data_IF_331761921578
#
_entry.id   IF_331761921578
#
_cell.length_a   1.000
_cell.length_b   1.000
_cell.length_c   1.000
_cell.angle_alpha   90.00
_cell.angle_beta   90.00
_cell.angle_gamma   90.00
#
_symmetry.space_group_name_H-M   'P 1'
#
loop_
_entity.id
_entity.type
_entity.pdbx_description
1 polymer ?
#
# COMPACT_ATOMS: atom_id res chain seq x y z
N UNK A 1 -25.89 115.91 -24.62
CA UNK A 1 -25.97 114.31 -24.93
C UNK A 1 -24.91 113.89 -25.93
N UNK A 2 -24.22 112.60 -25.34
CA UNK A 2 -23.34 111.73 -25.97
C UNK A 2 -24.20 110.46 -25.92
N UNK A 3 -24.38 110.16 -26.84
CA UNK A 3 -24.57 108.22 -26.76
C UNK A 3 -23.30 107.56 -26.42
N UNK A 4 -23.38 106.30 -25.11
CA UNK A 4 -22.64 105.38 -25.83
C UNK A 4 -23.00 104.53 -26.86
N UNK A 5 -21.97 103.95 -27.49
CA UNK A 5 -21.91 102.84 -28.24
C UNK A 5 -21.65 101.94 -27.89
N UNK A 6 -22.58 101.00 -28.01
CA UNK A 6 -21.80 99.37 -27.01
C UNK A 6 -21.23 98.76 -28.65
N UNK A 7 -20.27 98.42 -28.84
CA UNK A 7 -19.34 97.63 -29.53
C UNK A 7 -19.75 95.82 -29.75
N UNK A 8 -20.62 94.97 -30.20
CA UNK A 8 -20.31 93.65 -30.19
C UNK A 8 -19.53 93.24 -30.87
N UNK A 9 -18.85 92.25 -29.77
CA UNK A 9 -17.64 91.37 -30.07
C UNK A 9 -17.96 90.34 -31.17
N UNK A 10 -17.08 90.53 -32.42
CA UNK A 10 -17.08 89.46 -33.93
C UNK A 10 -16.74 87.86 -32.94
N UNK A 11 -17.46 87.18 -32.61
CA UNK A 11 -16.82 85.70 -32.66
C UNK A 11 -16.91 84.93 -33.52
N UNK A 12 -17.09 85.05 -34.84
CA UNK A 12 -16.41 84.35 -36.34
C UNK A 12 -15.29 82.85 -35.88
N UNK A 13 -14.16 84.36 -35.41
CA UNK A 13 -13.17 83.87 -35.40
C UNK A 13 -12.55 82.47 -34.53
N UNK A 14 -13.09 82.78 -33.17
CA UNK A 14 -13.35 81.67 -32.26
C UNK A 14 -14.48 80.35 -32.31
N UNK A 15 -15.45 80.78 -33.11
CA UNK A 15 -16.04 79.74 -34.01
C UNK A 15 -15.81 78.88 -35.00
N UNK A 16 -14.73 79.34 -35.63
CA UNK A 16 -13.54 78.93 -37.38
C UNK A 16 -12.73 77.79 -36.01
N UNK A 17 -12.30 78.30 -35.19
CA UNK A 17 -10.98 77.82 -34.35
C UNK A 17 -11.77 76.60 -33.09
N UNK A 18 -12.91 76.84 -32.86
CA UNK A 18 -13.75 75.97 -32.14
C UNK A 18 -14.02 74.42 -33.15
N UNK A 19 -14.61 74.91 -34.33
CA UNK A 19 -15.00 73.82 -35.34
C UNK A 19 -13.66 73.04 -35.74
N UNK A 20 -12.39 73.70 -35.72
CA UNK A 20 -11.21 73.19 -36.34
C UNK A 20 -10.91 72.25 -34.92
N UNK A 21 -10.72 72.54 -34.29
CA UNK A 21 -10.80 71.79 -32.98
C UNK A 21 -11.86 70.61 -32.79
N UNK A 22 -12.79 70.99 -33.09
CA UNK A 22 -14.04 69.96 -32.78
C UNK A 22 -13.35 68.61 -33.86
N UNK A 23 -12.91 68.98 -35.46
CA UNK A 23 -13.17 68.74 -36.56
C UNK A 23 -11.36 67.52 -35.89
N UNK A 24 -10.54 68.09 -34.72
CA UNK A 24 -9.01 67.66 -34.71
C UNK A 24 -9.53 66.33 -33.91
N UNK A 25 -10.41 66.67 -32.84
CA UNK A 25 -10.41 66.19 -31.61
C UNK A 25 -11.47 64.74 -32.42
N UNK A 26 -11.95 65.20 -33.13
CA UNK A 26 -12.91 63.90 -34.01
C UNK A 26 -11.66 62.81 -34.43
N UNK A 27 -10.72 63.69 -35.11
CA UNK A 27 -9.77 62.40 -35.59
C UNK A 27 -8.72 62.34 -34.88
N UNK A 28 -8.82 62.66 -33.64
CA UNK A 28 -8.11 62.09 -32.53
C UNK A 28 -8.41 60.70 -31.97
N UNK A 29 -9.93 61.13 -31.76
CA UNK A 29 -10.84 60.11 -31.02
C UNK A 29 -10.75 58.48 -31.94
N UNK A 30 -11.14 59.06 -32.81
CA UNK A 30 -11.04 57.81 -34.00
C UNK A 30 -9.51 57.41 -34.39
N UNK A 31 -8.43 57.84 -33.90
CA UNK A 31 -7.02 57.34 -33.76
C UNK A 31 -6.83 56.70 -32.55
N UNK A 32 -7.72 57.07 -31.37
CA UNK A 32 -7.55 56.54 -30.29
C UNK A 32 -8.84 55.20 -29.96
N UNK A 33 -9.38 55.40 -30.87
CA UNK A 33 -10.11 54.09 -31.37
C UNK A 33 -9.75 52.64 -32.09
N UNK A 34 -8.75 53.17 -32.97
CA UNK A 34 -7.68 52.36 -33.24
C UNK A 34 -6.66 52.35 -32.99
N UNK A 35 -6.05 52.63 -32.25
CA UNK A 35 -4.92 52.26 -30.95
C UNK A 35 -5.32 51.44 -30.01
N UNK A 36 -6.69 51.47 -29.41
CA UNK A 36 -7.24 50.95 -28.86
C UNK A 36 -7.13 48.94 -28.97
N UNK A 37 -8.04 49.26 -30.40
CA UNK A 37 -8.31 47.96 -31.11
C UNK A 37 -6.62 47.06 -31.17
N UNK A 38 -5.55 48.11 -31.75
CA UNK A 38 -4.31 47.27 -32.05
C UNK A 38 -3.79 47.05 -30.59
N UNK A 39 -3.91 47.67 -29.68
CA UNK A 39 -3.43 47.19 -28.57
C UNK A 39 -3.98 45.84 -27.63
N UNK A 40 -5.59 46.03 -27.61
CA UNK A 40 -6.27 45.12 -27.62
C UNK A 40 -6.18 43.82 -28.38
N UNK A 41 -5.57 43.91 -29.21
CA UNK A 41 -5.30 43.10 -30.72
C UNK A 41 -3.67 42.08 -29.95
N UNK A 42 -3.23 42.95 -29.99
CA UNK A 42 -1.89 42.87 -28.96
C UNK A 42 -1.53 42.27 -28.34
N UNK A 43 -2.49 42.39 -26.94
CA UNK A 43 -2.33 41.95 -25.47
C UNK A 43 -3.01 40.12 -25.94
N UNK A 44 -4.04 40.53 -27.21
CA UNK A 44 -4.76 38.99 -27.38
C UNK A 44 -3.55 37.96 -27.89
N UNK A 45 -2.53 38.80 -28.48
CA UNK A 45 -1.48 37.71 -29.30
C UNK A 45 -0.69 37.35 -28.59
N UNK A 46 -0.14 38.31 -27.74
CA UNK A 46 0.77 38.39 -26.81
C UNK A 46 0.67 37.38 -25.42
N UNK A 47 -0.49 36.97 -25.03
CA UNK A 47 -1.64 36.19 -24.43
C UNK A 47 -1.49 34.52 -25.09
N UNK A 48 -1.63 34.63 -26.34
CA UNK A 48 -1.48 33.39 -26.93
C UNK A 48 -0.30 32.68 -27.12
N UNK A 49 0.96 33.66 -27.35
CA UNK A 49 2.37 33.69 -27.72
C UNK A 49 2.80 32.83 -26.00
N UNK A 50 2.10 33.66 -25.58
CA UNK A 50 2.70 32.79 -23.86
C UNK A 50 2.33 31.82 -23.00
N UNK A 51 1.07 31.06 -23.70
CA UNK A 51 -0.12 29.87 -23.86
C UNK A 51 0.80 28.91 -25.10
N UNK A 52 1.52 29.48 -25.85
CA UNK A 52 1.80 28.20 -27.03
C UNK A 52 3.25 28.35 -26.73
N UNK A 53 4.15 29.54 -25.70
CA UNK A 53 5.31 29.28 -25.01
C UNK A 53 5.17 28.08 -23.99
N UNK A 54 4.42 27.92 -22.70
CA UNK A 54 3.69 27.52 -21.69
C UNK A 54 4.00 25.76 -22.39
N UNK A 55 2.87 25.56 -23.51
CA UNK A 55 2.78 24.49 -23.58
C UNK A 55 3.71 23.74 -24.61
N UNK A 56 4.67 24.90 -25.23
CA UNK A 56 5.98 24.07 -25.89
C UNK A 56 7.17 23.66 -24.90
N UNK A 57 7.05 24.71 -23.74
CA UNK A 57 7.62 24.38 -22.75
C UNK A 57 7.69 22.97 -21.97
N UNK A 58 6.45 23.17 -21.32
CA UNK A 58 5.90 21.29 -21.35
C UNK A 58 6.30 20.20 -21.87
N UNK A 59 5.75 20.44 -23.45
CA UNK A 59 6.12 19.56 -23.68
C UNK A 59 7.71 19.19 -24.23
N UNK A 60 8.49 19.62 -24.42
CA UNK A 60 9.68 19.60 -24.59
C UNK A 60 10.42 18.67 -23.62
N UNK A 61 10.31 19.52 -22.27
CA UNK A 61 10.39 18.90 -20.32
C UNK A 61 10.00 17.55 -20.61
N UNK A 62 8.66 17.42 -21.45
CA UNK A 62 8.02 15.70 -21.27
C UNK A 62 8.98 14.93 -22.06
N UNK A 63 9.29 15.19 -22.92
CA UNK A 63 10.33 14.96 -23.94
C UNK A 63 11.71 14.08 -23.60
N UNK A 64 12.35 14.92 -23.03
CA UNK A 64 13.31 15.10 -22.39
C UNK A 64 13.24 14.49 -20.91
N UNK A 65 12.27 14.22 -20.28
CA UNK A 65 12.08 13.10 -19.11
C UNK A 65 12.02 12.15 -19.74
N UNK A 66 11.14 12.00 -21.02
CA UNK A 66 10.70 10.34 -21.06
C UNK A 66 12.18 9.76 -22.16
N UNK A 67 13.20 10.61 -22.74
CA UNK A 67 14.33 9.94 -23.20
C UNK A 67 15.50 9.95 -22.24
N UNK A 68 15.51 10.47 -21.15
CA UNK A 68 16.17 10.04 -19.81
C UNK A 68 15.56 9.23 -19.44
N UNK A 69 14.03 8.93 -18.95
CA UNK A 69 13.61 7.72 -18.68
C UNK A 69 14.02 6.54 -19.10
N UNK A 70 14.00 6.36 -20.68
CA UNK A 70 14.05 5.74 -21.40
C UNK A 70 15.64 4.87 -21.04
N UNK A 71 16.66 6.11 -20.97
CA UNK A 71 18.13 5.63 -21.16
C UNK A 71 18.63 5.12 -19.47
N UNK A 72 17.88 5.87 -18.41
CA UNK A 72 17.94 5.12 -16.81
C UNK A 72 17.11 4.22 -17.12
N UNK A 73 16.26 3.90 -17.49
CA UNK A 73 15.71 2.61 -17.04
C UNK A 73 16.26 1.13 -17.70
N UNK A 74 17.31 1.42 -18.73
CA UNK A 74 18.04 0.64 -19.72
C UNK A 74 19.56 0.09 -18.68
N UNK A 75 19.96 1.40 -18.24
CA UNK A 75 21.14 1.57 -17.12
C UNK A 75 20.77 0.54 -15.73
N UNK A 76 19.53 0.85 -15.57
CA UNK A 76 18.95 0.30 -13.80
C UNK A 76 18.88 -0.79 -14.25
N UNK A 77 18.17 -1.04 -15.55
CA UNK A 77 18.43 -2.87 -15.62
C UNK A 77 19.11 -3.64 -15.96
N UNK A 78 20.11 -2.97 -16.58
CA UNK A 78 21.67 -3.67 -16.32
C UNK A 78 22.43 -3.56 -15.09
N UNK A 79 22.01 -2.87 -14.28
CA UNK A 79 22.91 -2.87 -13.05
C UNK A 79 22.60 -4.13 -11.95
N UNK A 80 20.86 -3.77 -12.37
CA UNK A 80 20.14 -4.96 -11.34
C UNK A 80 20.71 -6.12 -12.07
N UNK A 81 21.01 -6.61 -13.05
CA UNK A 81 21.36 -7.94 -13.93
C UNK A 81 22.67 -8.36 -12.95
N UNK A 82 23.68 -7.09 -13.36
CA UNK A 82 25.19 -7.74 -13.06
C UNK A 82 25.03 -7.54 -11.46
N UNK A 83 24.32 -7.19 -10.56
CA UNK A 83 24.49 -7.03 -9.19
C UNK A 83 23.79 -8.35 -8.63
N UNK A 84 22.49 -8.75 -8.69
CA UNK A 84 21.78 -9.46 -8.67
C UNK A 84 21.07 -10.45 -9.43
N UNK A 85 21.82 -10.72 -10.84
CA UNK A 85 21.04 -11.77 -12.08
C UNK A 85 21.47 -12.98 -10.83
N UNK A 86 22.41 -13.25 -10.51
CA UNK A 86 22.06 -14.55 -9.58
C UNK A 86 21.28 -15.01 -8.44
N UNK A 87 20.96 -13.93 -7.43
CA UNK A 87 19.74 -13.77 -6.81
C UNK A 87 18.29 -14.38 -7.70
N UNK A 88 18.48 -14.25 -8.69
CA UNK A 88 16.82 -14.59 -9.54
C UNK A 88 17.19 -16.00 -9.82
N UNK A 89 18.84 -16.45 -10.25
CA UNK A 89 19.00 -17.63 -10.48
C UNK A 89 18.65 -18.49 -9.20
N UNK A 90 19.12 -18.01 -7.94
CA UNK A 90 19.26 -18.83 -6.92
C UNK A 90 17.29 -19.12 -6.46
N UNK A 91 16.90 -18.16 -6.67
CA UNK A 91 15.15 -18.10 -6.43
C UNK A 91 14.24 -19.18 -7.05
N UNK A 92 14.63 -19.26 -8.58
CA UNK A 92 14.57 -20.23 -9.75
C UNK A 92 14.80 -21.32 -9.36
N UNK A 93 16.23 -21.66 -8.63
CA UNK A 93 16.53 -23.29 -7.88
C UNK A 93 15.75 -23.62 -7.08
N UNK A 94 15.59 -22.41 -5.79
CA UNK A 94 14.31 -22.92 -4.74
C UNK A 94 13.58 -23.34 -5.02
N UNK A 95 12.88 -22.70 -5.86
CA UNK A 95 11.31 -23.21 -6.32
C UNK A 95 11.68 -24.97 -6.69
N UNK A 96 12.40 -25.00 -7.70
CA UNK A 96 12.84 -26.41 -8.30
C UNK A 96 13.01 -27.28 -7.13
N UNK A 97 14.15 -26.67 -6.12
CA UNK A 97 14.86 -27.63 -4.67
C UNK A 97 12.88 -28.01 -4.32
N UNK A 98 12.21 -27.21 -3.92
CA UNK A 98 10.93 -27.52 -2.96
C UNK A 98 10.27 -28.14 -3.58
N UNK A 99 9.68 -28.38 -4.87
CA UNK A 99 9.12 -28.65 -5.60
C UNK A 99 9.97 -30.42 -5.61
N UNK A 100 11.13 -30.13 -5.63
CA UNK A 100 11.56 -31.55 -6.24
C UNK A 100 11.80 -32.15 -4.68
N UNK A 101 11.92 -31.93 -3.30
CA UNK A 101 11.62 -32.58 -1.83
C UNK A 101 10.21 -32.81 -1.96
N UNK A 102 9.59 -32.05 -2.02
CA UNK A 102 8.18 -32.54 -1.95
C UNK A 102 7.30 -33.68 -2.89
N UNK A 103 8.09 -34.33 -4.04
CA UNK A 103 7.70 -35.44 -5.09
C UNK A 103 8.49 -36.17 -4.52
N UNK A 104 9.86 -35.93 -4.36
CA UNK A 104 10.99 -37.11 -3.81
C UNK A 104 11.73 -37.63 -4.89
N UNK A 105 11.79 -37.10 -6.10
CA UNK A 105 12.03 -37.69 -7.21
C UNK A 105 13.41 -37.11 -7.13
N UNK A 106 13.88 -36.05 -6.69
CA UNK A 106 15.37 -35.86 -6.99
C UNK A 106 16.71 -36.41 -6.31
N UNK A 107 17.56 -37.08 -6.63
CA UNK A 107 18.79 -37.21 -6.43
C UNK A 107 19.22 -36.24 -5.13
N UNK A 108 19.75 -37.24 -4.03
CA UNK A 108 20.52 -36.39 -2.94
C UNK A 108 21.90 -35.55 -3.73
N UNK A 109 22.45 -36.46 -4.89
CA UNK A 109 23.75 -35.49 -5.21
C UNK A 109 23.23 -34.05 -6.09
N UNK A 110 22.06 -34.40 -7.27
CA UNK A 110 21.74 -33.60 -7.52
C UNK A 110 21.29 -32.15 -6.56
N UNK A 111 20.52 -32.75 -5.56
CA UNK A 111 20.01 -31.29 -4.27
C UNK A 111 21.42 -31.20 -3.81
N UNK A 112 22.67 -31.18 -3.99
CA UNK A 112 23.46 -30.97 -2.74
C UNK A 112 24.13 -30.19 -3.54
N UNK A 113 24.26 -30.92 -5.03
CA UNK A 113 25.47 -29.80 -6.08
C UNK A 113 24.58 -28.63 -6.49
N UNK A 114 23.44 -28.29 -6.88
CA UNK A 114 21.65 -27.68 -7.13
C UNK A 114 22.42 -26.05 -5.55
N UNK A 115 22.24 -27.02 -4.70
CA UNK A 115 22.27 -25.96 -2.97
C UNK A 115 23.44 -25.50 -3.03
N UNK A 116 24.74 -26.21 -3.41
CA UNK A 116 26.23 -25.80 -3.01
C UNK A 116 26.65 -24.43 -4.57
N UNK A 117 26.15 -25.12 -5.33
CA UNK A 117 26.05 -24.10 -6.46
C UNK A 117 25.67 -22.74 -6.50
N UNK A 118 24.16 -22.64 -5.56
CA UNK A 118 23.32 -21.15 -5.11
C UNK A 118 24.27 -20.68 -4.26
N UNK A 119 24.96 -21.32 -3.51
CA UNK A 119 25.89 -20.72 -2.21
C UNK A 119 27.10 -19.94 -2.78
N UNK A 120 27.71 -20.72 -3.66
CA UNK A 120 29.23 -19.83 -4.79
C UNK A 120 28.30 -18.79 -5.19
N UNK A 121 27.11 -19.01 -6.15
CA UNK A 121 27.11 -18.05 -6.94
C UNK A 121 26.43 -16.52 -6.30
N UNK A 122 25.56 -17.04 -5.00
CA UNK A 122 24.85 -15.66 -4.41
C UNK A 122 25.34 -15.70 -2.28
N UNK A 123 27.14 -15.78 -2.24
CA UNK A 123 27.68 -15.30 -1.18
C UNK A 123 27.17 -14.01 -0.27
N UNK A 124 26.40 -13.64 -0.68
CA UNK A 124 25.42 -12.43 0.04
C UNK A 124 24.00 -12.85 0.75
N UNK A 125 23.27 -13.97 -0.38
CA UNK A 125 21.88 -13.91 -0.32
C UNK A 125 21.64 -14.72 1.20
N UNK A 126 20.62 -14.32 1.85
CA UNK A 126 19.99 -15.23 2.80
C UNK A 126 19.43 -16.85 2.05
N UNK A 127 18.82 -16.80 0.86
CA UNK A 127 18.12 -17.73 0.51
C UNK A 127 19.54 -18.95 0.19
N UNK A 128 20.46 -18.88 -0.52
CA UNK A 128 21.53 -19.71 -0.48
C UNK A 128 22.19 -20.27 0.46
N UNK A 129 22.14 -20.25 1.49
CA UNK A 129 22.57 -21.11 3.08
C UNK A 129 21.52 -21.74 3.42
N UNK A 130 20.14 -21.09 3.07
CA UNK A 130 19.27 -21.80 3.49
C UNK A 130 18.99 -23.30 3.12
N UNK A 131 18.90 -23.23 1.52
CA UNK A 131 19.09 -24.23 0.78
C UNK A 131 19.85 -25.21 0.77
N UNK A 132 21.22 -24.59 0.94
CA UNK A 132 21.92 -25.92 1.56
C UNK A 132 21.64 -26.56 2.72
N UNK A 133 21.34 -25.83 3.85
CA UNK A 133 20.74 -25.98 5.12
C UNK A 133 19.46 -27.13 4.56
N UNK A 134 18.52 -26.81 4.33
CA UNK A 134 17.21 -28.14 3.52
C UNK A 134 18.17 -28.74 3.00
N UNK A 135 19.11 -28.64 2.10
CA UNK A 135 19.27 -30.10 1.06
C UNK A 135 19.95 -31.01 2.18
N UNK A 136 21.19 -30.52 3.09
CA UNK A 136 21.51 -31.20 3.66
C UNK A 136 20.72 -31.91 5.02
N UNK A 137 19.51 -31.23 5.24
CA UNK A 137 18.61 -31.87 6.14
C UNK A 137 17.56 -32.95 6.14
N UNK A 138 17.48 -33.05 4.60
CA UNK A 138 16.37 -34.22 3.04
C UNK A 138 17.80 -35.10 3.54
N UNK A 139 19.10 -34.73 3.62
CA UNK A 139 19.76 -36.31 3.15
C UNK A 139 20.05 -36.51 4.87
N UNK A 140 20.12 -35.86 5.89
CA UNK A 140 20.18 -36.62 7.06
C UNK A 140 21.86 -36.38 7.55
N UNK A 141 22.23 -35.26 6.61
CA UNK A 141 23.64 -34.40 6.96
C UNK A 141 23.53 -32.96 7.87
N UNK A 142 23.71 -33.88 9.01
CA UNK A 142 23.81 -32.71 10.54
C UNK A 142 24.81 -31.83 10.46
N UNK A 143 25.93 -32.46 10.41
CA UNK A 143 27.38 -31.18 10.32
C UNK A 143 27.12 -30.08 9.19
N UNK A 144 26.52 -30.30 7.93
CA UNK A 144 26.03 -29.38 6.93
C UNK A 144 25.50 -28.48 7.09
N UNK A 145 24.03 -29.32 7.90
CA UNK A 145 22.85 -28.41 8.09
C UNK A 145 23.50 -27.29 8.85
N UNK A 146 23.52 -27.88 10.12
CA UNK A 146 23.96 -26.97 11.00
C UNK A 146 24.81 -25.67 10.97
N UNK A 147 25.95 -25.71 9.85
CA UNK A 147 27.03 -24.83 9.12
C UNK A 147 25.76 -23.89 8.51
N UNK A 148 25.11 -24.26 7.56
CA UNK A 148 24.71 -23.65 6.90
C UNK A 148 23.32 -22.90 6.89
N UNK A 149 22.91 -23.47 8.38
CA UNK A 149 21.68 -22.97 8.62
C UNK A 149 22.00 -21.52 9.87
N UNK A 150 23.53 -21.35 10.31
CA UNK A 150 23.68 -20.61 10.90
C UNK A 150 24.32 -19.44 9.99
N UNK A 151 24.54 -19.55 9.14
CA UNK A 151 25.14 -18.68 7.94
C UNK A 151 23.93 -18.13 7.42
N UNK A 152 22.83 -18.59 7.69
CA UNK A 152 21.58 -18.28 6.99
C UNK A 152 20.66 -17.30 7.91
N UNK A 153 20.89 -17.70 9.27
CA UNK A 153 20.00 -16.90 10.15
C UNK A 153 20.94 -15.39 10.53
N UNK A 154 22.31 -15.82 10.46
CA UNK A 154 23.56 -14.82 10.40
C UNK A 154 23.02 -13.70 9.10
N UNK A 155 22.55 -14.17 8.07
CA UNK A 155 22.24 -12.94 6.82
C UNK A 155 20.94 -12.37 6.96
N UNK A 156 20.03 -13.11 7.18
CA UNK A 156 18.51 -13.02 7.75
C UNK A 156 17.50 -14.30 8.64
N UNK A 157 17.79 -13.60 10.06
CA UNK A 157 17.24 -14.72 10.95
C UNK A 157 15.64 -14.65 10.67
N UNK A 158 15.08 -13.28 10.01
CA UNK A 158 13.40 -13.77 10.21
C UNK A 158 12.83 -14.45 9.15
N UNK A 159 13.95 -14.16 7.76
CA UNK A 159 13.10 -14.65 6.67
C UNK A 159 13.79 -16.38 6.51
N UNK A 160 15.14 -16.84 7.75
CA UNK A 160 15.16 -17.80 7.78
C UNK A 160 14.24 -18.66 8.18
N UNK A 161 13.84 -17.93 9.39
CA UNK A 161 12.98 -18.33 10.79
C UNK A 161 11.78 -18.95 9.94
N UNK A 162 10.93 -17.91 9.45
CA UNK A 162 9.82 -18.00 8.41
C UNK A 162 9.80 -19.58 6.99
N UNK A 163 10.88 -18.67 6.33
CA UNK A 163 11.21 -20.45 5.05
C UNK A 163 10.88 -21.45 6.46
N UNK A 164 11.87 -21.79 7.09
CA UNK A 164 11.96 -22.96 7.86
C UNK A 164 10.82 -23.61 8.53
N UNK A 165 9.87 -22.69 9.38
CA UNK A 165 8.77 -22.76 9.31
C UNK A 165 7.64 -23.27 8.49
N UNK A 166 7.64 -22.81 7.28
CA UNK A 166 6.46 -22.81 6.61
C UNK A 166 7.04 -24.20 6.09
N UNK A 167 8.23 -24.52 5.84
CA UNK A 167 9.03 -26.08 4.78
C UNK A 167 9.02 -26.89 6.21
N UNK A 168 9.35 -26.90 7.03
CA UNK A 168 9.21 -28.36 7.92
C UNK A 168 7.35 -28.65 8.24
N UNK A 169 6.42 -27.66 8.49
CA UNK A 169 5.31 -27.96 8.05
C UNK A 169 4.75 -28.67 6.84
N UNK A 170 5.31 -27.98 5.77
CA UNK A 170 5.38 -28.78 4.53
C UNK A 170 5.49 -30.23 4.21
N UNK A 171 6.89 -30.65 5.18
CA UNK A 171 6.88 -31.68 5.19
C UNK A 171 6.66 -32.60 5.96
N UNK A 172 5.89 -31.82 7.07
CA UNK A 172 4.75 -32.92 7.93
C UNK A 172 5.78 -33.02 9.20
N UNK A 173 6.87 -32.02 9.69
CA UNK A 173 7.89 -32.10 10.55
C UNK A 173 7.34 -31.38 11.84
N UNK A 174 6.57 -32.26 12.74
CA UNK A 174 5.48 -31.27 13.43
C UNK A 174 6.47 -30.94 14.53
N UNK A 175 7.41 -31.60 15.24
CA UNK A 175 8.21 -31.17 16.28
C UNK A 175 9.47 -30.06 15.94
N UNK A 176 9.84 -30.13 14.74
CA UNK A 176 10.65 -29.06 13.84
C UNK A 176 9.62 -27.71 13.79
N UNK A 177 8.64 -27.95 12.82
CA UNK A 177 7.84 -26.83 12.66
C UNK A 177 6.85 -25.86 13.96
N UNK A 178 7.06 -26.40 15.50
CA UNK A 178 6.80 -25.99 16.14
C UNK A 178 7.72 -25.02 17.28
N UNK A 179 8.91 -25.85 17.31
CA UNK A 179 10.28 -25.01 17.16
C UNK A 179 10.14 -23.55 16.35
N UNK A 180 10.17 -24.01 14.62
CA UNK A 180 10.82 -22.72 14.26
C UNK A 180 8.83 -21.81 14.55
N UNK A 181 8.00 -22.53 14.54
CA UNK A 181 6.79 -21.28 15.00
C UNK A 181 7.18 -20.55 16.58
N UNK A 182 7.60 -21.02 17.25
CA UNK A 182 8.31 -20.44 18.70
C UNK A 182 9.37 -19.25 18.26
N UNK A 183 10.28 -19.72 17.55
CA UNK A 183 11.43 -18.54 17.03
C UNK A 183 10.61 -17.84 16.38
N UNK A 184 9.41 -17.99 15.44
CA UNK A 184 9.01 -16.53 14.80
C UNK A 184 7.89 -16.13 15.46
N UNK A 185 7.22 -16.18 16.51
CA UNK A 185 6.51 -15.32 16.88
C UNK A 185 7.55 -14.70 17.97
N UNK A 186 8.75 -14.64 19.03
CA UNK A 186 9.89 -13.85 19.14
C UNK A 186 10.12 -12.86 18.44
N UNK A 187 10.15 -13.17 17.40
CA UNK A 187 10.48 -12.30 16.00
C UNK A 187 9.79 -10.92 15.71
N UNK A 188 8.21 -11.22 16.21
CA UNK A 188 7.13 -10.67 15.96
C UNK A 188 6.88 -9.23 16.82
N UNK A 189 6.54 -7.82 16.25
CA UNK A 189 6.65 -6.85 17.17
C UNK A 189 4.87 -6.29 17.20
N UNK A 190 4.57 -6.82 18.60
CA UNK A 190 3.19 -6.60 18.24
C UNK A 190 2.45 -4.70 17.88
N UNK A 191 3.29 -3.76 18.22
CA UNK A 191 2.94 -2.51 17.51
C UNK A 191 2.69 -2.54 15.98
N UNK A 192 3.77 -3.62 15.57
CA UNK A 192 3.84 -3.67 13.74
C UNK A 192 4.26 -4.81 13.25
N UNK A 193 2.49 -5.44 13.31
CA UNK A 193 2.83 -7.31 12.62
C UNK A 193 2.51 -6.74 10.96
N UNK A 194 3.21 -7.61 10.53
CA UNK A 194 3.21 -7.52 9.13
C UNK A 194 2.02 -8.82 8.50
N UNK A 195 1.15 -8.46 7.46
CA UNK A 195 0.21 -9.16 6.73
C UNK A 195 0.34 -10.61 6.93
N UNK A 196 1.49 -11.33 6.74
CA UNK A 196 1.74 -12.80 7.05
C UNK A 196 1.13 -13.88 8.32
N UNK A 197 1.01 -12.25 9.37
CA UNK A 197 1.01 -12.99 10.78
C UNK A 197 -0.62 -13.31 10.70
N UNK A 198 -1.32 -13.06 10.31
CA UNK A 198 -2.78 -13.04 10.60
C UNK A 198 -3.74 -14.63 9.54
N UNK A 199 -2.31 -14.95 8.89
CA UNK A 199 -2.23 -16.08 7.88
C UNK A 199 -1.45 -17.43 9.15
N UNK A 200 -0.80 -16.91 9.36
CA UNK A 200 0.02 -18.09 10.63
C UNK A 200 -0.94 -18.00 11.57
N UNK A 201 -1.94 -17.23 12.09
CA UNK A 201 -2.57 -17.49 13.21
C UNK A 201 -3.64 -18.13 12.64
N UNK A 202 -4.39 -17.58 11.27
CA UNK A 202 -5.28 -18.41 10.99
C UNK A 202 -5.22 -19.89 10.94
N UNK A 203 -3.66 -20.23 10.53
CA UNK A 203 -3.47 -21.53 10.10
C UNK A 203 -2.97 -22.35 11.42
N UNK A 204 -2.54 -21.90 12.88
CA UNK A 204 -2.96 -22.47 13.90
C UNK A 204 -3.99 -22.71 14.55
N UNK A 205 -5.18 -21.80 14.49
CA UNK A 205 -6.32 -21.96 14.64
C UNK A 205 -6.78 -23.04 14.12
N UNK A 206 -6.62 -23.16 12.98
CA UNK A 206 -7.67 -24.02 11.80
C UNK A 206 -7.17 -25.94 11.77
N UNK A 207 -5.76 -25.72 12.90
CA UNK A 207 -5.17 -27.30 13.26
C UNK A 207 -4.59 -27.52 11.82
N UNK A 208 -3.91 -26.85 11.26
CA UNK A 208 -2.63 -26.89 9.96
C UNK A 208 -1.47 -26.67 10.86
N UNK A 209 -1.12 -26.17 12.19
CA UNK A 209 -0.07 -26.52 12.87
C UNK A 209 -0.44 -27.78 14.08
N UNK A 210 0.46 -28.47 14.50
CA UNK A 210 0.30 -29.21 16.11
C UNK A 210 -0.12 -28.40 16.79
N UNK A 211 -1.36 -29.35 17.54
CA UNK A 211 -2.11 -28.74 18.80
C UNK A 211 -1.37 -27.66 19.64
N UNK A 212 -0.05 -28.37 20.08
CA UNK A 212 1.07 -27.68 20.87
C UNK A 212 0.92 -26.31 20.30
N UNK A 213 0.98 -25.81 19.02
CA UNK A 213 1.23 -24.43 18.28
C UNK A 213 0.00 -23.89 18.80
N UNK A 214 -1.13 -23.88 19.26
CA UNK A 214 -2.10 -23.04 19.96
C UNK A 214 -2.33 -23.14 20.86
N UNK A 215 -1.68 -23.50 22.20
CA UNK A 215 -1.07 -23.49 23.23
C UNK A 215 -0.06 -21.83 23.15
N UNK A 216 0.86 -22.51 22.56
CA UNK A 216 2.00 -21.43 22.48
C UNK A 216 1.26 -20.35 22.16
N UNK A 217 0.79 -19.87 20.88
CA UNK A 217 -0.19 -18.57 19.95
C UNK A 217 -0.80 -18.09 21.34
N UNK A 218 -1.56 -18.77 22.29
CA UNK A 218 -2.83 -18.24 22.89
C UNK A 218 -1.10 -17.73 23.96
N UNK A 219 -0.45 -18.09 24.33
CA UNK A 219 0.60 -17.38 25.51
C UNK A 219 1.39 -15.98 25.20
N UNK A 220 1.73 -16.26 23.82
CA UNK A 220 2.45 -14.96 23.37
C UNK A 220 1.29 -14.29 22.97
N UNK A 221 -0.17 -14.31 22.70
CA UNK A 221 -1.27 -13.26 22.68
C UNK A 221 -1.58 -12.85 23.97
N UNK A 222 -1.56 -13.47 25.10
CA UNK A 222 -1.89 -13.31 26.39
C UNK A 222 -0.88 -11.88 26.76
N UNK A 223 0.50 -12.31 26.15
CA UNK A 223 1.93 -11.53 26.52
C UNK A 223 1.72 -10.22 25.94
N UNK A 224 1.33 -10.46 24.76
CA UNK A 224 1.18 -8.43 24.04
C UNK A 224 -0.19 -8.07 24.27
N UNK A 225 -1.63 -8.48 24.82
CA UNK A 225 -2.33 -7.84 24.83
C UNK A 225 -1.88 -7.34 26.79
N UNK A 226 -1.36 -7.83 27.59
CA UNK A 226 -0.59 -7.34 28.58
C UNK A 226 -0.02 -5.96 28.41
N UNK A 227 1.02 -6.49 27.50
CA UNK A 227 2.07 -4.93 26.66
C UNK A 227 1.22 -4.20 26.44
N UNK A 228 0.70 -4.25 25.33
CA UNK A 228 -0.17 -3.16 24.72
C UNK A 228 -1.40 -2.35 25.36
N UNK A 229 -1.60 -3.26 26.74
CA UNK A 229 -3.11 -2.34 27.22
C UNK A 229 -2.67 -1.63 28.46
N UNK A 230 -0.73 -1.64 28.96
CA UNK A 230 -0.29 -1.00 29.58
C UNK A 230 -0.39 0.58 29.65
N UNK A 231 -0.90 1.17 28.02
CA UNK A 231 -0.97 2.54 28.35
C UNK A 231 -2.59 2.69 27.76
N UNK A 232 -2.96 4.16 28.32
CA UNK A 232 -4.38 4.74 28.03
C UNK A 232 -4.84 5.16 26.77
N UNK A 233 -3.45 5.57 26.00
CA UNK A 233 -3.54 5.82 25.18
C UNK A 233 -4.23 5.37 23.75
N UNK A 234 -3.86 3.92 23.55
CA UNK A 234 -4.23 2.58 23.07
C UNK A 234 -5.69 2.13 23.09
N UNK A 235 -5.98 1.63 24.67
CA UNK A 235 -7.03 1.48 24.69
C UNK A 235 -8.29 2.44 24.78
N UNK A 236 -8.24 3.42 24.57
CA UNK A 236 -9.22 5.00 24.03
C UNK A 236 -9.50 4.75 22.93
N UNK A 237 -8.03 4.63 21.97
CA UNK A 237 -8.83 4.35 20.20
C UNK A 237 -9.12 3.26 20.39
N UNK A 238 -9.14 2.37 20.77
CA UNK A 238 -9.51 1.02 20.62
C UNK A 238 -11.23 0.92 20.39
N UNK A 239 -11.35 1.67 21.95
CA UNK A 239 -12.86 2.05 22.19
C UNK A 239 -13.38 2.96 21.47
N UNK A 240 -12.90 4.45 20.80
CA UNK A 240 -13.51 4.92 20.33
C UNK A 240 -13.48 4.10 18.79
N UNK A 241 -12.82 3.08 18.36
CA UNK A 241 -13.07 2.46 17.03
C UNK A 241 -14.06 1.93 17.30
N UNK A 242 -14.45 0.72 18.15
CA UNK A 242 -15.84 -0.13 18.56
C UNK A 242 -16.91 0.78 18.76
N UNK A 243 -16.91 2.22 19.50
CA UNK A 243 -18.18 2.60 19.62
C UNK A 243 -18.73 2.83 18.26
N UNK A 244 -18.22 3.48 16.99
CA UNK A 244 -17.74 3.96 15.88
C UNK A 244 -18.37 3.01 15.01
N UNK A 245 -17.83 1.82 15.29
CA UNK A 245 -18.73 0.37 14.66
C UNK A 245 -19.81 0.23 14.76
N UNK A 246 -19.80 0.13 15.99
CA UNK A 246 -21.51 0.07 16.58
C UNK A 246 -22.34 0.86 16.19
N UNK A 247 -21.93 1.74 16.59
CA UNK A 247 -23.01 2.90 15.81
C UNK A 247 -23.75 2.83 14.16
N UNK A 248 -22.26 2.05 14.11
CA UNK A 248 -22.62 2.05 12.21
C UNK A 248 -23.13 1.17 11.75
N UNK A 249 -23.33 -0.15 12.82
CA UNK A 249 -24.21 -1.65 12.72
C UNK A 249 -25.87 -1.72 12.92
N UNK A 250 -25.93 -0.31 14.00
CA UNK A 250 -27.37 0.24 14.10
C UNK A 250 -28.16 0.20 13.39
N UNK A 251 -29.23 -0.48 13.22
CA UNK A 251 -30.65 -0.65 11.76
C UNK A 251 -30.97 0.68 11.83
N UNK A 252 -31.32 1.67 10.61
CA UNK A 252 -32.13 2.59 10.70
C UNK A 252 -33.44 2.10 11.25
N UNK A 253 -34.00 3.12 11.72
CA UNK A 253 -35.45 2.81 12.52
C UNK A 253 -36.98 3.45 11.17
N UNK A 254 -35.62 2.98 9.95
CA UNK A 254 -36.94 3.66 8.98
C UNK A 254 -38.72 3.34 9.06
N UNK A 255 -38.95 4.55 9.00
CA UNK A 255 -40.39 4.58 8.74
C UNK A 255 -41.75 3.89 9.61
N UNK A 256 -40.81 3.39 10.74
CA UNK A 256 -41.65 2.40 12.30
C UNK A 256 -42.81 3.29 13.04
N UNK A 257 -41.98 4.88 13.47
CA UNK A 257 -42.63 5.80 13.75
C UNK A 257 -43.05 7.10 13.42
N UNK A 258 -43.81 7.45 12.46
CA UNK A 258 -43.92 8.51 11.96
C UNK A 258 -44.54 9.74 12.91
N UNK A 259 -45.14 9.13 13.79
CA UNK A 259 -46.43 10.00 14.33
C UNK A 259 -45.32 10.56 15.69
N UNK A 260 -44.36 9.79 16.49
CA UNK A 260 -42.92 10.35 16.98
C UNK A 260 -42.21 11.11 16.59
N UNK A 261 -41.75 10.89 15.49
CA UNK A 261 -40.72 11.38 14.62
C UNK A 261 -41.40 12.61 14.13
N UNK A 262 -42.98 13.11 13.87
CA UNK A 262 -43.13 13.98 13.89
C UNK A 262 -43.50 15.30 14.87
N UNK A 263 -43.96 14.37 15.73
CA UNK A 263 -44.93 15.46 17.06
C UNK A 263 -43.94 15.52 18.48
N UNK A 264 -43.17 14.49 18.37
CA UNK A 264 -42.34 14.32 19.49
C UNK A 264 -40.85 15.39 19.72
N UNK A 265 -40.60 16.43 20.80
CA UNK A 265 -39.73 17.71 20.84
C UNK A 265 -38.44 16.48 21.30
N UNK A 266 -38.41 14.92 22.32
CA UNK A 266 -36.85 14.48 22.14
C UNK A 266 -36.88 13.05 21.17
N UNK A 267 -37.63 13.09 19.71
CA UNK A 267 -37.63 12.74 18.82
C UNK A 267 -35.96 11.86 18.68
N UNK A 268 -35.42 12.44 18.36
CA UNK A 268 -33.65 12.06 17.91
C UNK A 268 -32.77 11.78 19.61
N UNK A 269 -33.08 11.54 20.60
CA UNK A 269 -32.98 11.40 21.38
C UNK A 269 -33.54 9.40 21.72
N UNK A 270 -34.88 9.35 21.34
CA UNK A 270 -35.58 8.32 21.77
C UNK A 270 -34.80 7.63 20.38
N UNK A 271 -34.77 7.93 19.02
CA UNK A 271 -34.75 7.33 17.93
C UNK A 271 -32.45 6.89 18.45
N UNK A 272 -32.49 7.61 18.73
CA UNK A 272 -30.79 7.18 19.01
C UNK A 272 -31.01 5.31 20.09
N UNK A 273 -31.19 5.85 21.23
CA UNK A 273 -31.57 5.02 22.21
C UNK A 273 -31.94 3.69 21.55
N UNK A 274 -33.47 3.71 20.62
CA UNK A 274 -33.87 2.64 19.82
C UNK A 274 -32.26 2.27 19.25
N UNK A 275 -31.73 2.65 18.44
CA UNK A 275 -30.73 1.98 17.22
C UNK A 275 -29.54 1.28 18.29
N UNK A 276 -28.93 2.02 19.78
CA UNK A 276 -28.52 1.16 20.37
C UNK A 276 -28.78 0.19 20.87
N UNK A 277 -30.01 0.11 21.17
CA UNK A 277 -30.62 -1.21 21.41
C UNK A 277 -30.75 -2.08 20.59
N UNK A 278 -31.22 -1.85 19.36
CA UNK A 278 -31.11 -2.95 18.34
C UNK A 278 -29.99 -3.21 17.70
N UNK A 279 -28.66 -2.55 18.03
CA UNK A 279 -27.56 -2.92 18.02
C UNK A 279 -27.03 -3.95 18.88
N UNK A 280 -27.54 -4.26 19.78
CA UNK A 280 -27.17 -5.53 20.44
C UNK A 280 -27.86 -6.65 20.08
N UNK A 281 -28.81 -6.86 19.44
CA UNK A 281 -29.29 -7.88 18.82
C UNK A 281 -28.98 -8.39 17.74
N UNK A 282 -28.14 -7.41 16.86
CA UNK A 282 -27.33 -7.67 15.69
C UNK A 282 -25.90 -7.96 16.03
N UNK A 283 -25.20 -7.35 16.83
CA UNK A 283 -24.11 -7.84 17.69
C UNK A 283 -24.10 -9.41 18.43
N UNK A 284 -25.66 -9.80 18.88
CA UNK A 284 -25.57 -11.17 19.17
C UNK A 284 -25.84 -12.41 18.06
N UNK A 285 -26.76 -11.66 17.00
CA UNK A 285 -26.47 -12.14 16.25
C UNK A 285 -24.97 -12.76 14.87
N UNK A 286 -24.49 -11.76 15.07
CA UNK A 286 -22.87 -11.63 15.04
C UNK A 286 -22.26 -12.52 15.59
N UNK A 287 -21.69 -12.85 16.86
CA UNK A 287 -20.90 -13.41 17.50
C UNK A 287 -21.66 -14.98 18.19
N UNK A 288 -23.06 -14.93 17.67
CA UNK A 288 -23.25 -16.78 17.45
C UNK A 288 -22.92 -17.21 16.05
N UNK A 289 -23.27 -16.38 15.07
CA UNK A 289 -22.76 -16.66 13.73
C UNK A 289 -21.47 -17.17 13.46
N UNK A 290 -20.47 -15.98 14.58
CA UNK A 290 -18.92 -16.64 14.39
C UNK A 290 -18.96 -18.30 15.29
N UNK A 291 -19.57 -18.50 16.14
CA UNK A 291 -19.18 -19.68 17.03
C UNK A 291 -19.56 -20.56 16.34
N UNK A 292 -20.66 -20.43 16.05
CA UNK A 292 -21.76 -21.59 15.46
C UNK A 292 -21.51 -21.93 14.07
N UNK A 293 -19.85 -21.56 13.68
CA UNK A 293 -19.86 -21.89 12.09
C UNK A 293 -18.53 -23.10 12.66
N UNK A 294 -18.96 -24.28 11.80
CA UNK A 294 -18.31 -25.45 11.63
C UNK A 294 -17.60 -25.68 10.10
N UNK A 295 -16.99 -24.63 9.85
CA UNK A 295 -16.77 -25.03 8.46
C UNK A 295 -15.55 -25.25 8.39
N UNK A 296 -14.78 -25.94 7.78
CA UNK A 296 -13.03 -26.72 8.11
C UNK A 296 -12.63 -25.35 6.49
N UNK A 297 -11.85 -24.99 7.13
CA UNK A 297 -11.17 -23.10 6.05
C UNK A 297 -9.41 -24.41 5.81
N UNK A 298 -9.11 -25.28 6.94
CA UNK A 298 -7.96 -25.90 6.38
C UNK A 298 -7.35 -26.00 5.06
N UNK A 299 -8.16 -25.90 3.97
CA UNK A 299 -7.18 -26.21 2.27
C UNK A 299 -7.01 -24.61 2.11
N UNK A 300 -8.49 -23.73 2.31
CA UNK A 300 -7.59 -22.34 2.08
C UNK A 300 -6.31 -21.86 2.53
N UNK A 301 -6.31 -22.28 3.77
CA UNK A 301 -5.21 -21.78 4.37
C UNK A 301 -3.67 -22.48 4.32
N UNK A 302 -4.00 -23.72 3.21
CA UNK A 302 -2.90 -24.16 3.30
C UNK A 302 -1.81 -23.54 1.89
N UNK A 303 -3.18 -23.68 1.13
CA UNK A 303 -2.64 -22.71 -0.25
C UNK A 303 -2.00 -21.49 -0.20
N UNK A 304 -2.81 -20.38 0.94
CA UNK A 304 -2.37 -19.39 1.22
C UNK A 304 -0.80 -19.16 2.43
N UNK A 305 -0.41 -20.45 3.20
CA UNK A 305 0.76 -20.56 3.26
C UNK A 305 1.63 -21.08 2.41
N UNK A 306 1.25 -21.63 1.18
CA UNK A 306 2.15 -22.18 0.24
C UNK A 306 2.38 -21.06 -0.87
N UNK A 307 1.79 -19.80 -0.55
CA UNK A 307 1.69 -18.80 -1.60
C UNK A 307 2.69 -18.03 -0.79
N UNK A 308 2.89 -17.69 0.36
CA UNK A 308 3.83 -17.20 1.71
C UNK A 308 5.19 -17.92 1.09
N UNK A 309 5.07 -18.76 1.43
CA UNK A 309 6.44 -20.04 1.32
C UNK A 309 6.45 -19.91 -0.53
N UNK A 310 6.28 -19.31 -1.17
CA UNK A 310 7.02 -18.85 -2.63
C UNK A 310 6.62 -18.14 -2.91
N UNK A 311 6.24 -16.82 -2.21
CA UNK A 311 6.66 -15.02 -2.23
C UNK A 311 8.14 -15.34 -1.27
N UNK A 312 8.24 -15.67 -0.55
CA UNK A 312 9.30 -15.37 0.18
C UNK A 312 10.13 -16.28 -0.38
N UNK A 313 10.35 -17.41 -0.91
CA UNK A 313 11.55 -17.67 -2.17
C UNK A 313 11.53 -16.99 -3.58
N UNK A 314 10.40 -16.29 -4.23
CA UNK A 314 10.44 -15.52 -5.26
C UNK A 314 10.77 -14.14 -4.91
N UNK A 315 10.31 -13.45 -3.89
CA UNK A 315 10.26 -12.40 -4.10
C UNK A 315 11.67 -11.34 -4.46
N UNK A 316 12.02 -10.21 -4.30
CA UNK A 316 12.98 -9.17 -4.41
C UNK A 316 13.57 -9.38 -2.85
N UNK A 317 15.27 -9.18 -2.83
CA UNK A 317 15.29 -9.17 -1.61
C UNK A 317 15.56 -7.42 -1.34
N UNK A 318 15.43 -7.27 -0.19
CA UNK A 318 15.52 -5.61 0.15
C UNK A 318 16.50 -4.86 -0.03
N UNK A 319 17.87 -5.54 -0.25
CA UNK A 319 19.16 -5.21 -1.11
C UNK A 319 18.45 -5.03 -2.63
N UNK A 320 17.26 -5.36 -3.00
CA UNK A 320 16.98 -5.04 -4.34
C UNK A 320 16.13 -3.93 -4.74
N UNK A 321 15.28 -4.16 -3.60
CA UNK A 321 14.24 -3.28 -4.03
C UNK A 321 14.44 -2.02 -4.44
N UNK A 322 15.82 -0.89 -3.55
CA UNK A 322 15.82 0.56 -3.90
C UNK A 322 16.30 0.74 -5.37
N UNK A 323 16.97 0.18 -5.92
CA UNK A 323 17.00 -0.54 -7.46
C UNK A 323 15.56 -0.95 -8.25
N UNK A 324 14.94 -1.74 -7.75
CA UNK A 324 13.43 -2.26 -8.23
C UNK A 324 12.47 -0.70 -8.64
N UNK A 325 12.54 -0.32 -7.18
CA UNK A 325 11.60 0.85 -7.40
C UNK A 325 12.29 1.57 -8.24
N UNK A 326 13.48 2.06 -8.26
CA UNK A 326 13.92 2.98 -9.45
C UNK A 326 13.76 2.48 -10.75
N UNK A 327 13.44 1.28 -11.16
CA UNK A 327 13.28 0.99 -12.74
C UNK A 327 11.97 1.06 -12.62
N UNK A 328 10.77 0.90 -11.85
CA UNK A 328 9.77 0.80 -11.30
C UNK A 328 9.08 2.11 -11.99
N UNK A 329 10.01 3.49 -11.37
CA UNK A 329 9.49 4.93 -11.41
C UNK A 329 9.51 5.14 -12.86
N UNK A 330 10.94 4.82 -13.75
CA UNK A 330 11.52 5.20 -15.03
C UNK A 330 10.70 4.42 -15.78
N UNK A 331 9.93 3.51 -15.41
CA UNK A 331 8.74 2.44 -16.26
C UNK A 331 7.88 3.37 -16.40
N UNK A 332 7.19 3.79 -15.27
CA UNK A 332 6.30 4.50 -15.04
C UNK A 332 6.09 5.74 -15.85
N UNK A 333 7.17 6.85 -15.47
CA UNK A 333 7.90 8.27 -16.51
C UNK A 333 7.37 7.61 -18.25
N UNK A 334 7.61 6.86 -18.38
CA UNK A 334 7.75 6.16 -19.74
C UNK A 334 6.52 5.94 -20.46
N UNK A 335 5.60 5.07 -19.29
CA UNK A 335 4.14 4.82 -19.96
C UNK A 335 3.10 6.12 -19.59
N UNK A 336 3.65 6.97 -18.75
CA UNK A 336 2.78 8.72 -19.04
C UNK A 336 3.62 9.43 -19.87
N UNK A 337 4.17 9.40 -20.83
CA UNK A 337 4.99 10.40 -21.82
C UNK A 337 5.38 11.22 -20.97
N UNK A 338 6.42 11.20 -20.15
CA UNK A 338 7.11 12.09 -20.14
C UNK A 338 6.65 12.81 -18.27
N UNK A 339 5.10 12.08 -17.98
CA UNK A 339 4.81 12.90 -17.08
C UNK A 339 5.26 12.18 -15.52
N UNK A 340 6.54 13.40 -15.24
CA UNK A 340 7.05 12.29 -13.65
C UNK A 340 6.36 12.73 -12.83
N UNK A 341 5.20 13.75 -12.34
CA UNK A 341 4.40 14.00 -11.14
C UNK A 341 3.31 12.94 -11.56
N UNK A 342 2.65 12.72 -12.48
CA UNK A 342 1.69 11.81 -12.57
C UNK A 342 1.93 9.97 -12.49
N UNK A 343 3.06 9.68 -12.67
CA UNK A 343 4.44 8.48 -12.48
C UNK A 343 4.88 8.74 -10.81
N UNK A 344 5.13 9.86 -10.15
CA UNK A 344 5.40 9.76 -8.66
C UNK A 344 3.68 10.02 -7.90
N UNK A 345 3.09 10.12 -8.47
CA UNK A 345 1.62 9.91 -7.71
C UNK A 345 1.15 8.16 -7.75
N UNK A 346 1.68 7.69 -8.91
CA UNK A 346 1.32 6.06 -9.43
C UNK A 346 2.39 5.54 -8.19
N UNK A 347 3.29 5.84 -7.97
CA UNK A 347 3.96 5.18 -7.22
C UNK A 347 3.95 5.25 -5.99
N UNK A 348 3.55 6.57 -5.42
CA UNK A 348 3.04 6.85 -4.35
C UNK A 348 2.10 6.03 -3.97
N UNK A 349 0.87 5.59 -4.32
CA UNK A 349 0.04 5.22 -4.60
C UNK A 349 0.47 3.96 -4.15
N UNK A 350 1.31 3.02 -5.22
CA UNK A 350 1.68 1.66 -4.81
C UNK A 350 2.25 1.43 -3.57
N UNK A 351 2.93 2.05 -3.33
CA UNK A 351 3.75 2.20 -2.12
C UNK A 351 2.92 1.79 -0.76
N UNK A 352 1.75 3.15 -0.51
CA UNK A 352 1.05 2.57 0.14
C UNK A 352 0.29 1.15 0.19
N UNK A 353 0.14 0.55 -0.50
CA UNK A 353 -1.15 0.03 -0.44
C UNK A 353 0.15 -1.50 0.03
N UNK A 354 1.16 -1.45 -0.26
CA UNK A 354 2.46 -2.96 0.55
C UNK A 354 3.04 -2.28 2.11
N UNK A 355 2.41 -0.86 2.47
CA UNK A 355 2.84 -1.01 3.55
C UNK A 355 1.96 -0.78 4.88
N UNK A 356 0.87 -1.85 4.61
CA UNK A 356 -0.16 -1.65 5.65
C UNK A 356 0.57 -2.55 6.65
N UNK A 357 1.18 -2.37 7.42
CA UNK A 357 1.58 -2.57 8.67
C UNK A 357 0.32 -2.47 9.78
N UNK A 358 0.32 -3.60 10.68
CA UNK A 358 -1.23 -3.04 11.66
C UNK A 358 -0.81 -3.59 12.89
N UNK A 359 -0.99 -2.46 13.82
CA UNK A 359 -0.90 -3.03 15.19
C UNK A 359 -1.76 -4.01 15.62
N UNK A 360 -1.42 -5.19 16.10
CA UNK A 360 -2.18 -6.25 16.81
C UNK A 360 -3.41 -6.52 16.83
N UNK A 361 -3.78 -5.26 18.07
CA UNK A 361 -5.28 -5.17 18.61
C UNK A 361 -6.28 -4.76 17.12
N UNK A 362 -5.55 -3.87 16.31
CA UNK A 362 -6.45 -3.24 14.89
C UNK A 362 -6.43 -4.31 14.52
N UNK A 363 -5.30 -5.44 14.24
CA UNK A 363 -5.44 -7.16 13.51
C UNK A 363 -6.89 -7.34 13.74
N UNK A 364 -6.51 -7.67 15.31
CA UNK A 364 -7.75 -8.57 15.81
C UNK A 364 -9.39 -7.85 15.69
N UNK A 365 -9.38 -6.82 15.69
CA UNK A 365 -10.79 -6.29 15.75
C UNK A 365 -10.94 -5.98 13.76
N UNK A 366 -10.24 -6.05 13.02
CA UNK A 366 -10.50 -6.06 11.73
C UNK A 366 -10.86 -7.36 11.35
N UNK A 367 -10.11 -8.44 11.88
CA UNK A 367 -10.47 -9.99 11.96
C UNK A 367 -11.87 -10.14 12.66
N UNK A 368 -11.76 -9.65 13.67
CA UNK A 368 -13.37 -9.68 14.21
C UNK A 368 -14.74 -9.31 13.50
N UNK A 369 -14.54 -8.33 13.18
CA UNK A 369 -15.66 -7.15 12.26
C UNK A 369 -15.59 -7.01 10.72
N UNK A 370 -14.44 -7.41 10.15
CA UNK A 370 -13.67 -7.01 9.13
C UNK A 370 -13.30 -7.80 8.60
N UNK A 371 -14.11 -9.20 8.38
CA UNK A 371 -12.66 -10.66 7.97
C UNK A 371 -12.19 -10.44 5.88
N UNK A 372 -13.04 -9.84 5.77
CA UNK A 372 -13.11 -9.61 4.47
C UNK A 372 -11.91 -8.78 3.90
N UNK A 373 -11.35 -7.85 4.86
CA UNK A 373 -10.57 -6.53 4.86
C UNK A 373 -9.05 -6.75 5.77
N UNK A 374 -9.19 -8.22 6.30
CA UNK A 374 -8.26 -8.80 6.87
C UNK A 374 -7.69 -10.22 6.21
N UNK A 375 -8.53 -10.86 5.71
CA UNK A 375 -8.58 -12.32 4.47
C UNK A 375 -8.43 -13.37 6.07
N UNK A 376 -9.50 -13.13 7.10
CA UNK A 376 -9.42 -13.63 7.96
C UNK A 376 -10.65 -14.91 8.35
N UNK A 377 -10.77 -16.06 8.56
CA UNK A 377 -11.97 -16.89 8.19
C UNK A 377 -12.72 -16.81 9.79
N UNK A 378 -13.31 -17.44 9.95
CA UNK A 378 -14.52 -17.94 11.26
C UNK A 378 -13.85 -18.65 12.04
N UNK A 379 -13.02 -18.95 12.07
CA UNK A 379 -12.11 -19.78 12.95
C UNK A 379 -11.43 -19.16 13.71
N UNK A 380 -11.00 -18.02 13.28
CA UNK A 380 -9.58 -17.25 13.53
C UNK A 380 -10.39 -16.20 14.38
N UNK A 381 -11.95 -15.72 13.78
CA UNK A 381 -12.82 -14.66 14.39
C UNK A 381 -13.00 -15.27 16.34
N UNK A 382 -13.31 -16.64 16.38
CA UNK A 382 -13.60 -17.14 17.23
C UNK A 382 -12.50 -17.39 18.49
N UNK A 383 -11.48 -17.13 18.24
CA UNK A 383 -9.76 -16.99 19.37
C UNK A 383 -10.51 -15.94 19.87
#
# INVERSE_FOLDING_TARGET
>A
MSQQVISYADLSVINHALSSISSDMSGVHSELGTLNFKQDQLESELTKLADFFADFAAADLRHKNLQLAETRQGNLKQDLQIKFGYYAEVRRMATGILQGVDVGVVSDDILRAAAEEAMIKAPGYWLAPALVALAAWVRNDKSTHEKALREALKRDDYKTTLFFMLVMRRLAKNDAALKWLERYFRHQNPHNLDREFIIILEAVTTGIFPPASRQLMMTHVKDWLAQLTQGDTFINKQKSQWSKFFEALGPLPDGKYPLLEKFSPNWKALENSLKEARTHDALNAHFKNIISSSADFSKGVKVQLDEILSLLATNFDDEELPLQEQVRLNQLIVQMDGDKAAAQAVMEAEKHVFDQQVDFLQLLANASFNPELSGASKATQAL
#
